data_IF_664459262534
#
_entry.id   IF_664459262534
#
_cell.length_a   1.000
_cell.length_b   1.000
_cell.length_c   1.000
_cell.angle_alpha   90.00
_cell.angle_beta   90.00
_cell.angle_gamma   90.00
#
_symmetry.space_group_name_H-M   'P 1'
#
loop_
_entity.id
_entity.type
_entity.pdbx_description
1 polymer ?
#
# COMPACT_ATOMS: atom_id res chain seq x y z
N UNK A 1 -8.17 -13.18 -5.44
CA UNK A 1 -8.23 -11.44 -5.40
C UNK A 1 -9.54 -10.46 -5.22
N UNK A 2 -9.96 -11.06 -6.26
CA UNK A 2 -11.61 -10.37 -6.85
C UNK A 2 -12.54 -10.04 -4.81
N UNK A 3 -12.71 -11.41 -4.32
CA UNK A 3 -13.39 -11.78 -3.44
C UNK A 3 -12.44 -11.26 -2.01
N UNK A 4 -11.23 -10.94 -1.72
CA UNK A 4 -10.99 -10.08 -1.00
C UNK A 4 -10.95 -8.73 -1.12
N UNK A 5 -10.70 -7.85 -2.34
CA UNK A 5 -11.12 -6.79 -2.55
C UNK A 5 -12.29 -6.14 -2.54
N UNK A 6 -13.76 -7.16 -2.60
CA UNK A 6 -14.74 -6.87 -2.38
C UNK A 6 -15.73 -7.02 -1.29
N UNK A 7 -14.95 -8.03 -0.38
CA UNK A 7 -14.67 -8.20 1.43
C UNK A 7 -14.01 -6.48 1.94
N UNK A 8 -13.11 -6.49 1.32
CA UNK A 8 -12.35 -4.99 1.98
C UNK A 8 -13.50 -3.81 1.87
N UNK A 9 -14.24 -3.79 0.87
CA UNK A 9 -14.57 -3.00 -0.04
C UNK A 9 -16.06 -2.53 1.20
N UNK A 10 -16.72 -3.46 1.92
CA UNK A 10 -17.74 -3.77 2.12
C UNK A 10 -17.51 -3.39 3.82
N UNK A 11 -16.22 -4.22 3.96
CA UNK A 11 -15.64 -3.69 5.43
C UNK A 11 -15.47 -1.98 5.55
N UNK A 12 -15.02 -1.52 4.53
CA UNK A 12 -14.84 -0.48 4.33
C UNK A 12 -15.87 0.20 4.66
N UNK A 13 -16.91 -0.05 3.88
CA UNK A 13 -17.97 0.57 4.02
C UNK A 13 -18.82 0.89 5.67
N UNK A 14 -19.02 -0.09 6.42
CA UNK A 14 -19.53 -0.79 7.42
C UNK A 14 -18.57 0.23 8.54
N UNK A 15 -17.25 0.18 8.39
CA UNK A 15 -16.68 0.72 9.42
C UNK A 15 -16.62 2.53 8.95
N UNK A 16 -17.85 3.25 10.03
CA UNK A 16 -17.91 4.79 9.90
C UNK A 16 -17.05 5.06 10.16
N UNK A 17 -16.46 6.36 9.96
CA UNK A 17 -15.41 7.44 9.67
C UNK A 17 -15.00 7.96 11.24
N UNK A 18 -16.15 8.04 11.95
CA UNK A 18 -16.57 8.90 13.35
C UNK A 18 -15.72 7.77 14.15
N UNK A 19 -15.23 6.71 14.11
CA UNK A 19 -14.73 5.79 14.90
C UNK A 19 -13.78 5.94 15.07
N UNK A 20 -12.81 5.74 13.39
CA UNK A 20 -11.53 6.44 12.99
C UNK A 20 -11.54 7.75 13.76
N UNK A 21 -11.61 8.59 13.75
CA UNK A 21 -11.29 10.23 13.90
C UNK A 21 -11.00 10.11 15.81
N UNK A 22 -12.05 9.41 16.44
CA UNK A 22 -12.12 9.30 17.94
C UNK A 22 -11.03 8.45 18.26
N UNK A 23 -10.59 7.39 17.99
CA UNK A 23 -8.79 6.63 18.07
C UNK A 23 -8.07 7.46 17.42
N UNK A 24 -7.96 8.55 16.30
CA UNK A 24 -7.15 8.47 15.18
C UNK A 24 -6.06 9.84 16.17
N UNK A 25 -7.23 9.96 17.38
CA UNK A 25 -6.36 11.43 18.14
C UNK A 25 -5.03 11.02 19.37
N UNK A 26 -5.17 9.50 19.56
CA UNK A 26 -4.29 8.25 19.95
C UNK A 26 -3.53 8.17 19.47
N UNK A 27 -2.42 8.44 18.61
CA UNK A 27 -1.27 7.72 18.24
C UNK A 27 -1.25 6.23 18.16
N UNK A 28 -0.61 5.87 19.37
CA UNK A 28 -0.83 4.83 20.09
C UNK A 28 -2.19 3.93 20.07
N UNK A 29 -3.08 4.38 20.40
CA UNK A 29 -4.06 3.58 20.54
C UNK A 29 -5.03 3.31 19.45
N UNK A 30 -4.56 3.74 18.69
CA UNK A 30 -4.59 3.49 16.69
C UNK A 30 -3.71 2.49 16.34
N UNK A 31 -2.63 2.54 16.63
CA UNK A 31 -1.60 1.00 16.28
C UNK A 31 -1.75 -0.13 16.75
N UNK A 32 -2.72 0.16 18.19
CA UNK A 32 -3.27 -1.34 18.58
C UNK A 32 -4.27 -1.78 18.13
N UNK A 33 -5.50 -0.70 18.13
CA UNK A 33 -6.64 -0.84 17.60
C UNK A 33 -6.22 -2.00 16.06
N UNK A 34 -5.92 -1.37 15.18
CA UNK A 34 -5.29 -1.85 14.06
C UNK A 34 -4.41 -3.07 14.16
N UNK A 35 -3.36 -3.23 15.00
CA UNK A 35 -3.11 -5.02 14.82
C UNK A 35 -4.34 -5.71 15.57
N UNK A 36 -4.94 -5.65 16.37
CA UNK A 36 -6.41 -6.60 16.71
C UNK A 36 -7.34 -6.03 15.48
N UNK A 37 -7.48 -5.20 14.76
CA UNK A 37 -8.32 -5.44 14.09
C UNK A 37 -7.81 -6.22 12.65
N UNK A 38 -6.74 -5.90 12.17
CA UNK A 38 -5.93 -6.85 11.26
C UNK A 38 -5.31 -8.36 12.15
N UNK A 39 -5.46 -8.96 12.81
CA UNK A 39 -5.14 -10.62 12.74
C UNK A 39 -5.98 -11.07 12.78
N UNK A 40 -7.50 -10.81 12.64
CA UNK A 40 -9.22 -11.83 12.12
C UNK A 40 -9.19 -11.13 10.58
N UNK A 41 -8.89 -10.03 10.21
CA UNK A 41 -9.19 -9.82 8.82
C UNK A 41 -8.85 -10.63 7.47
N UNK A 42 -7.73 -11.11 8.08
CA UNK A 42 -6.60 -11.85 7.02
C UNK A 42 -6.71 -11.29 5.70
N UNK A 43 -6.34 -10.18 5.11
CA UNK A 43 -6.00 -9.49 4.05
C UNK A 43 -4.81 -9.75 3.83
N UNK A 44 -4.60 -10.48 2.15
CA UNK A 44 -3.12 -10.26 1.57
C UNK A 44 -2.55 -9.20 1.79
N UNK A 45 -1.43 -8.67 1.64
CA UNK A 45 -0.87 -7.63 1.43
C UNK A 45 -1.10 -6.76 0.26
N UNK A 46 -1.62 -7.17 -1.15
CA UNK A 46 -2.20 -6.42 -2.24
C UNK A 46 -3.65 -5.83 -1.86
N UNK A 47 -4.14 -6.30 -1.43
CA UNK A 47 -5.77 -6.10 -0.33
C UNK A 47 -5.84 -5.37 0.69
N UNK A 48 -4.53 -5.38 1.37
CA UNK A 48 -4.59 -4.31 2.84
C UNK A 48 -3.88 -3.15 2.33
N UNK A 49 -3.34 -2.64 1.14
CA UNK A 49 -2.74 -1.56 0.77
C UNK A 49 -4.31 -0.13 0.49
N UNK A 50 -5.11 -1.14 -0.48
CA UNK A 50 -5.97 0.21 -0.81
C UNK A 50 -6.91 0.20 0.64
N UNK A 51 -7.25 -0.90 1.22
CA UNK A 51 -7.36 -0.39 2.63
C UNK A 51 -7.17 0.47 3.54
N UNK A 52 -5.85 0.31 3.57
CA UNK A 52 -5.26 1.49 4.42
C UNK A 52 -4.50 2.55 3.69
N UNK A 53 -4.73 2.90 2.47
CA UNK A 53 -4.88 3.97 1.56
C UNK A 53 -6.01 5.07 1.86
N UNK A 54 -7.42 3.98 2.22
CA UNK A 54 -8.72 4.45 1.86
C UNK A 54 -9.08 5.17 3.85
N UNK A 55 -8.36 4.64 4.39
CA UNK A 55 -8.62 4.65 6.11
C UNK A 55 -7.35 6.37 6.13
N UNK A 56 -6.17 6.07 5.57
CA UNK A 56 -5.31 6.88 5.69
C UNK A 56 -5.89 8.68 5.21
N UNK A 57 -6.58 8.86 4.36
CA UNK A 57 -7.94 10.00 4.00
C UNK A 57 -8.48 10.04 4.85
N UNK A 58 -8.97 9.05 5.34
CA UNK A 58 -10.28 9.70 6.33
C UNK A 58 -9.68 9.59 7.86
N UNK A 59 -8.13 10.25 7.94
CA UNK A 59 -7.26 10.33 9.04
C UNK A 59 -6.70 9.14 10.25
N UNK A 60 -5.94 8.19 9.56
CA UNK A 60 -5.98 7.19 10.42
C UNK A 60 -4.44 7.46 9.93
N UNK A 61 -3.37 7.44 11.05
CA UNK A 61 -2.29 7.44 11.49
C UNK A 61 -1.71 6.37 10.54
N UNK A 62 -0.31 7.36 9.88
CA UNK A 62 0.77 6.35 9.07
C UNK A 62 1.52 5.10 9.55
N UNK A 63 1.50 5.21 10.80
CA UNK A 63 2.15 3.64 11.63
C UNK A 63 1.14 3.10 12.21
N UNK A 64 0.00 3.63 12.12
CA UNK A 64 -1.01 2.49 12.94
C UNK A 64 -1.67 1.69 11.37
N UNK A 65 -1.22 2.83 9.74
CA UNK A 65 -1.57 1.71 8.60
C UNK A 65 -0.26 0.96 8.70
N UNK A 66 0.77 1.06 8.48
CA UNK A 66 2.31 0.17 8.95
C UNK A 66 1.92 -0.76 9.80
N UNK A 67 1.17 -1.25 11.13
CA UNK A 67 0.70 -1.72 11.79
C UNK A 67 0.12 -2.82 11.17
N UNK A 68 -0.57 -2.32 10.45
CA UNK A 68 -2.22 -2.78 10.00
C UNK A 68 -1.39 -4.08 8.47
N UNK A 69 -0.68 -3.04 8.02
CA UNK A 69 0.22 -3.80 6.75
C UNK A 69 1.07 -5.16 7.26
N UNK A 70 1.75 -4.77 8.26
CA UNK A 70 2.73 -5.81 8.87
C UNK A 70 1.48 -7.02 9.69
N UNK A 71 0.35 -6.99 10.26
CA UNK A 71 0.27 -7.80 10.92
C UNK A 71 -1.06 -8.60 9.62
N UNK A 72 -1.62 -8.29 8.79
CA UNK A 72 -2.36 -8.36 7.73
C UNK A 72 -1.22 -10.15 7.71
N UNK A 73 -0.20 -10.13 6.52
CA UNK A 73 0.42 -11.61 5.78
C UNK A 73 0.85 -11.93 7.24
N UNK A 74 1.46 -11.71 8.29
CA UNK A 74 1.85 -12.42 8.87
C UNK A 74 1.01 -13.07 10.39
N UNK A 75 -0.28 -12.21 10.64
CA UNK A 75 -1.07 -13.23 10.96
C UNK A 75 -1.54 -14.65 10.32
N UNK A 76 -1.53 -14.66 9.23
CA UNK A 76 -1.77 -15.96 8.13
C UNK A 76 -2.38 -17.26 9.12
N UNK A 77 -3.69 -17.56 9.19
CA UNK A 77 -4.82 -18.51 9.57
C UNK A 77 -3.47 -20.03 9.16
N UNK A 78 -3.56 -19.93 7.88
CA UNK A 78 -2.59 -21.30 7.30
C UNK A 78 -1.08 -21.92 8.19
N UNK A 79 -0.50 -20.66 8.58
CA UNK A 79 0.97 -20.05 8.97
C UNK A 79 0.59 -20.69 10.94
N UNK A 80 -0.31 -20.00 11.35
CA UNK A 80 -0.29 -20.20 12.84
C UNK A 80 -0.87 -21.49 13.03
N UNK A 81 -1.92 -22.21 12.12
CA UNK A 81 -2.30 -23.78 12.45
C UNK A 81 -1.13 -24.84 12.08
N UNK A 82 -0.06 -24.49 11.75
CA UNK A 82 1.21 -25.43 11.38
C UNK A 82 1.73 -24.97 12.18
N UNK A 83 2.42 -24.03 12.42
CA UNK A 83 3.36 -23.71 13.83
C UNK A 83 2.78 -24.42 15.08
N UNK A 84 1.30 -23.91 15.32
CA UNK A 84 0.47 -24.12 16.81
C UNK A 84 0.44 -26.21 16.58
N UNK A 85 0.33 -26.78 15.86
CA UNK A 85 0.36 -28.19 15.49
C UNK A 85 2.03 -28.68 15.93
N UNK A 86 3.18 -27.88 14.90
CA UNK A 86 4.44 -28.90 14.93
C UNK A 86 5.22 -28.44 15.94
N UNK A 87 4.92 -26.74 16.31
CA UNK A 87 5.84 -26.31 17.38
C UNK A 87 5.38 -26.46 18.51
N UNK A 88 4.03 -26.10 19.12
CA UNK A 88 3.26 -25.78 19.87
C UNK A 88 2.44 -24.61 20.03
N UNK A 89 1.59 -24.70 21.52
CA UNK A 89 0.94 -23.16 21.40
C UNK A 89 1.81 -21.73 22.00
N UNK A 90 2.76 -22.40 22.56
CA UNK A 90 3.65 -21.87 23.47
C UNK A 90 5.02 -21.28 22.44
N UNK A 91 5.10 -21.56 21.43
CA UNK A 91 6.32 -20.80 20.15
C UNK A 91 5.03 -19.94 19.23
N UNK A 92 3.92 -20.00 19.08
CA UNK A 92 3.24 -19.37 18.28
C UNK A 92 2.62 -18.04 19.10
N UNK A 93 2.46 -18.03 20.49
CA UNK A 93 2.36 -16.81 21.51
C UNK A 93 3.38 -16.35 21.24
N UNK A 94 4.66 -16.28 21.38
CA UNK A 94 5.93 -15.85 21.31
C UNK A 94 6.41 -15.19 20.36
N UNK A 95 5.65 -15.87 19.11
CA UNK A 95 5.55 -15.66 17.65
C UNK A 95 4.89 -14.18 17.53
N UNK A 96 3.76 -14.89 17.76
CA UNK A 96 2.56 -13.14 17.68
C UNK A 96 2.92 -12.07 18.52
N UNK A 97 3.41 -12.50 19.71
CA UNK A 97 4.00 -11.04 20.46
C UNK A 97 5.33 -10.36 19.77
N UNK A 98 6.43 -11.37 19.65
CA UNK A 98 7.49 -10.72 18.31
C UNK A 98 7.30 -9.93 17.59
N UNK A 99 5.91 -10.20 16.31
CA UNK A 99 5.43 -9.78 15.54
C UNK A 99 4.92 -8.32 15.89
N UNK A 100 3.98 -8.38 17.25
CA UNK A 100 3.56 -7.59 17.48
C UNK A 100 4.11 -5.85 18.17
N UNK A 101 5.20 -6.16 18.76
CA UNK A 101 6.06 -5.37 19.25
C UNK A 101 7.01 -4.88 18.27
N UNK A 102 7.65 -5.73 17.46
CA UNK A 102 8.15 -5.21 16.13
C UNK A 102 7.46 -4.41 15.49
N UNK A 103 6.31 -4.42 15.30
CA UNK A 103 5.05 -3.36 13.99
C UNK A 103 5.00 -2.43 14.94
N UNK A 104 4.66 -2.79 16.56
CA UNK A 104 4.57 -1.33 17.46
C UNK A 104 5.84 -0.52 17.62
N UNK A 105 6.75 -0.92 17.54
CA UNK A 105 8.05 -0.10 17.45
C UNK A 105 8.15 0.40 16.03
N UNK A 106 8.00 -0.04 15.09
CA UNK A 106 8.11 0.26 13.91
C UNK A 106 7.26 1.47 13.27
N UNK A 107 5.89 1.11 13.87
CA UNK A 107 4.96 1.93 13.75
C UNK A 107 5.18 3.63 14.14
N UNK A 108 5.43 3.50 15.83
CA UNK A 108 5.78 4.30 16.24
C UNK A 108 7.18 5.11 15.98
N UNK A 109 8.12 4.76 15.45
CA UNK A 109 9.30 5.51 14.87
C UNK A 109 8.74 6.01 13.54
N UNK A 110 8.11 5.28 12.61
CA UNK A 110 7.14 5.73 11.16
C UNK A 110 6.42 7.05 11.97
N UNK A 111 5.72 7.10 13.05
CA UNK A 111 5.03 8.05 13.09
C UNK A 111 6.10 9.46 14.20
N UNK A 112 6.92 8.68 14.52
CA UNK A 112 7.90 9.88 14.97
C UNK A 112 8.48 10.43 13.92
N UNK A 113 9.21 9.47 12.47
CA UNK A 113 9.62 10.05 11.39
C UNK A 113 8.99 10.74 10.31
N UNK A 114 7.26 10.87 10.66
CA UNK A 114 6.60 11.27 9.89
C UNK A 114 5.77 12.56 11.00
N UNK A 115 6.32 12.70 11.72
CA UNK A 115 6.06 13.85 12.72
C UNK A 115 6.75 14.89 12.33
N UNK A 116 8.49 14.23 11.85
CA UNK A 116 9.78 14.73 11.95
C UNK A 116 9.43 15.40 10.17
N UNK A 117 9.57 14.49 9.11
CA UNK A 117 9.07 14.98 7.39
C UNK A 117 7.96 15.99 7.63
N UNK A 118 6.40 15.50 8.06
CA UNK A 118 5.36 16.82 8.42
C UNK A 118 5.97 18.12 8.74
N UNK A 119 6.93 18.57 9.21
CA UNK A 119 7.46 20.08 9.62
C UNK A 119 8.10 20.44 8.80
N UNK A 120 9.06 19.45 7.95
CA UNK A 120 10.13 19.70 6.69
C UNK A 120 9.12 19.81 5.32
N UNK A 121 7.68 18.99 5.30
CA UNK A 121 7.01 19.00 4.19
C UNK A 121 6.14 20.32 4.09
N UNK A 122 5.68 20.50 5.40
CA UNK A 122 5.07 21.97 5.71
C UNK A 122 6.25 23.38 4.79
N UNK A 123 7.12 23.16 5.00
CA UNK A 123 8.16 24.25 4.63
C UNK A 123 7.94 24.05 3.29
N UNK A 124 7.79 22.73 2.94
CA UNK A 124 7.90 22.73 1.56
C UNK A 124 6.62 22.19 0.23
N UNK A 125 5.04 22.76 1.04
CA UNK A 125 4.18 22.92 0.78
C UNK A 125 3.45 24.11 1.09
N UNK A 126 3.83 24.37 2.14
CA UNK A 126 2.78 25.53 2.28
C UNK A 126 4.02 26.86 1.73
N UNK A 127 5.43 26.75 1.74
CA UNK A 127 6.25 27.43 1.21
C UNK A 127 6.06 27.86 0.21
N UNK A 128 5.15 28.44 -0.65
CA UNK A 128 4.77 28.25 -1.84
C UNK A 128 4.22 27.46 -3.04
N UNK A 129 3.03 26.92 -2.09
CA UNK A 129 1.71 26.44 -3.59
C UNK A 129 1.31 27.82 -3.68
N UNK A 130 2.02 29.21 -3.68
CA UNK A 130 1.76 29.96 -4.59
C UNK A 130 2.85 30.62 -5.52
N UNK A 131 3.68 30.03 -5.82
CA UNK A 131 5.12 30.39 -7.30
C UNK A 131 5.42 28.91 -7.45
N UNK A 132 5.14 27.87 -8.13
CA UNK A 132 5.28 27.19 -8.80
C UNK A 132 4.72 27.70 -10.20
N UNK A 133 5.66 28.51 -11.18
CA UNK A 133 5.03 28.70 -12.49
C UNK A 133 3.96 27.42 -13.02
N UNK A 134 2.96 28.00 -13.62
CA UNK A 134 1.99 27.00 -14.12
C UNK A 134 2.91 26.10 -15.14
N UNK A 135 4.11 26.98 -16.00
CA UNK A 135 4.64 26.66 -17.37
C UNK A 135 5.69 25.27 -16.65
N UNK A 136 5.92 25.26 -15.54
CA UNK A 136 6.85 24.43 -14.71
C UNK A 136 6.65 23.01 -14.48
N UNK A 137 5.21 22.68 -14.45
CA UNK A 137 3.98 21.70 -14.07
C UNK A 137 3.65 21.63 -15.70
N UNK A 138 3.56 22.12 -16.29
CA UNK A 138 3.04 21.90 -18.02
C UNK A 138 4.63 21.56 -18.67
N UNK A 139 6.04 22.22 -18.54
CA UNK A 139 6.62 21.75 -18.88
C UNK A 139 7.14 19.87 -18.02
N UNK A 140 6.78 19.40 -17.19
CA UNK A 140 7.14 18.63 -16.57
C UNK A 140 6.18 17.13 -16.95
N UNK A 141 4.84 17.39 -17.15
CA UNK A 141 3.86 17.10 -17.27
C UNK A 141 4.30 16.36 -19.33
N UNK A 142 4.73 17.59 -20.29
CA UNK A 142 5.09 17.59 -21.50
C UNK A 142 6.10 16.09 -21.43
N UNK A 143 6.90 16.55 -20.94
CA UNK A 143 8.04 15.80 -20.71
C UNK A 143 7.98 14.36 -20.33
N UNK A 144 7.50 14.02 -19.24
CA UNK A 144 6.98 12.67 -18.96
C UNK A 144 5.79 12.19 -20.19
N UNK A 145 4.92 13.06 -20.70
CA UNK A 145 4.17 12.22 -21.97
C UNK A 145 5.03 12.02 -23.03
N UNK A 146 5.89 12.80 -23.62
CA UNK A 146 6.83 12.61 -24.45
C UNK A 146 7.77 11.57 -24.30
N UNK A 147 8.25 11.06 -22.96
CA UNK A 147 9.03 10.15 -22.95
C UNK A 147 8.17 8.98 -22.66
N UNK A 148 6.84 8.70 -22.58
CA UNK A 148 5.86 7.82 -22.68
C UNK A 148 5.78 7.54 -24.11
N UNK A 149 5.74 8.34 -25.00
CA UNK A 149 5.28 8.28 -26.28
C UNK A 149 6.88 7.85 -26.75
N UNK A 150 7.42 8.24 -26.47
CA UNK A 150 8.84 7.61 -27.28
C UNK A 150 9.12 5.94 -26.69
N UNK A 151 8.61 5.89 -25.64
CA UNK A 151 8.65 4.47 -25.04
C UNK A 151 7.74 3.60 -26.05
N UNK A 152 6.70 3.93 -25.97
CA UNK A 152 5.66 3.07 -26.87
C UNK A 152 6.03 2.52 -28.44
N UNK A 153 6.45 4.04 -29.09
CA UNK A 153 6.86 4.10 -30.74
C UNK A 153 7.88 2.48 -31.34
N UNK A 154 9.15 2.28 -30.65
CA UNK A 154 9.70 1.41 -30.90
C UNK A 154 8.88 -0.03 -30.60
N UNK A 155 7.89 -0.38 -29.45
CA UNK A 155 7.15 -1.24 -29.35
C UNK A 155 5.90 -1.34 -30.77
N UNK A 156 5.85 -0.23 -31.42
CA UNK A 156 4.74 0.06 -32.05
C UNK A 156 5.56 -0.31 -33.75
N UNK A 157 7.25 -0.02 -34.03
CA UNK A 157 7.82 -0.45 -35.03
C UNK A 157 8.48 -1.57 -35.04
N UNK A 158 8.76 -2.38 -33.91
CA UNK A 158 8.97 -4.06 -33.79
C UNK A 158 7.80 -4.68 -34.18
N UNK A 159 6.51 -3.95 -33.32
CA UNK A 159 5.36 -4.90 -33.72
C UNK A 159 5.15 -5.09 -35.48
N UNK A 160 5.40 -3.99 -35.99
CA UNK A 160 5.05 -3.82 -37.74
C UNK A 160 6.13 -4.88 -38.45
N UNK A 161 7.54 -4.31 -37.70
CA UNK A 161 8.76 -5.04 -38.41
C UNK A 161 8.04 -6.86 -38.31
N UNK A 162 7.99 -7.33 -37.28
CA UNK A 162 7.73 -8.61 -37.30
C UNK A 162 6.82 -8.99 -37.92
N UNK A 163 5.36 -8.68 -38.38
CA UNK A 163 4.33 -8.41 -38.79
C UNK A 163 4.86 -8.59 -40.55
N UNK A 164 5.83 -7.67 -41.04
CA UNK A 164 5.94 -8.00 -42.49
C UNK A 164 7.17 -8.82 -42.77
N UNK A 165 7.76 -9.90 -41.70
CA UNK A 165 8.23 -10.77 -41.90
C UNK A 165 7.94 -12.07 -42.02
N UNK A 166 6.72 -12.43 -40.72
CA UNK A 166 5.64 -13.31 -40.83
C UNK A 166 4.95 -13.64 -41.86
N UNK A 167 4.10 -12.20 -42.66
CA UNK A 167 3.70 -12.12 -43.82
C UNK A 167 4.44 -12.71 -44.91
N UNK A 168 6.21 -12.49 -45.75
CA UNK A 168 7.08 -13.05 -46.34
C UNK A 168 7.35 -14.37 -46.06
N UNK A 169 7.48 -14.68 -45.05
CA UNK A 169 7.37 -16.60 -44.73
C UNK A 169 6.12 -17.39 -45.59
N UNK A 170 5.11 -16.78 -45.14
CA UNK A 170 3.71 -17.41 -45.83
C UNK A 170 4.00 -17.71 -47.29
N UNK A 171 4.46 -17.00 -47.91
CA UNK A 171 4.11 -16.32 -49.21
C UNK A 171 5.42 -17.47 -49.98
N UNK A 172 6.27 -18.29 -49.09
CA UNK A 172 7.61 -18.34 -49.35
C UNK A 172 7.55 -20.37 -49.67
N UNK A 173 6.68 -20.94 -48.68
CA UNK A 173 6.35 -22.12 -48.63
C UNK A 173 4.89 -22.66 -49.58
N UNK A 174 4.38 -21.65 -50.44
CA UNK A 174 3.52 -22.26 -51.55
C UNK A 174 4.16 -22.02 -53.33
#
# INVERSE_FOLDING_TARGET
MLWGTLIAGVISYTIPASLIERYARFNFLSMVAMLIVGIPLYVCATGSVPIVASLMIKGLSPGAGLVFLMAGPATNAVTITVMAKNLGKKIVTVYLLSIAISALFMGWLLNLLWSYFSKVHQEILVGKSGMLSPWIRISGAVVLFGLILLNFLPKLKLKKELKVIHKKETIRVK
#
